data_IF_907489409484
#
_entry.id   IF_907489409484
#
_cell.length_a   1.000
_cell.length_b   1.000
_cell.length_c   1.000
_cell.angle_alpha   90.00
_cell.angle_beta   90.00
_cell.angle_gamma   90.00
#
_symmetry.space_group_name_H-M   'P 1'
#
loop_
_entity.id
_entity.type
_entity.pdbx_description
1 polymer ?
#
# COMPACT_ATOMS: atom_id res chain seq x y z
N UNK A 1 29.19 3.63 13.47
CA UNK A 1 30.47 2.57 13.26
C UNK A 1 30.28 1.52 11.74
N UNK A 2 31.43 1.48 11.25
CA UNK A 2 31.64 0.91 9.99
C UNK A 2 32.64 -0.35 10.30
N UNK A 3 31.35 -1.88 9.94
CA UNK A 3 31.88 -3.26 10.32
C UNK A 3 32.06 -3.97 9.46
N UNK A 4 33.06 -4.86 8.50
CA UNK A 4 32.18 -5.84 7.52
C UNK A 4 32.06 -7.08 8.60
N UNK A 5 30.79 -7.65 7.75
CA UNK A 5 30.45 -8.90 8.14
C UNK A 5 30.14 -9.95 6.49
N UNK A 6 30.90 -10.91 7.11
CA UNK A 6 30.75 -12.27 6.37
C UNK A 6 29.22 -12.59 6.52
N UNK A 7 28.15 -12.66 5.33
CA UNK A 7 26.88 -13.43 5.67
C UNK A 7 26.81 -14.64 4.39
N UNK A 8 25.65 -15.12 4.88
CA UNK A 8 25.81 -16.93 3.79
C UNK A 8 25.26 -16.01 2.61
N UNK A 9 25.34 -16.60 1.40
CA UNK A 9 24.54 -16.03 0.18
C UNK A 9 22.86 -15.82 -0.05
N UNK A 10 22.32 -17.00 0.80
CA UNK A 10 20.74 -16.86 0.96
C UNK A 10 20.10 -15.66 1.73
N UNK A 11 21.08 -15.18 2.79
CA UNK A 11 20.86 -14.24 3.92
C UNK A 11 21.09 -13.01 2.64
N UNK A 12 22.05 -12.54 2.17
CA UNK A 12 22.39 -11.53 1.36
C UNK A 12 21.35 -11.46 0.63
N UNK A 13 21.09 -12.46 -0.39
CA UNK A 13 19.15 -12.32 -1.33
C UNK A 13 18.11 -11.97 -0.87
N UNK A 14 18.15 -12.61 0.47
CA UNK A 14 16.51 -12.31 0.98
C UNK A 14 16.79 -10.68 1.21
N UNK A 15 18.23 -9.99 1.61
CA UNK A 15 18.27 -8.76 2.22
C UNK A 15 18.15 -7.82 1.07
N UNK A 16 18.87 -8.20 -0.10
CA UNK A 16 18.59 -7.49 -1.16
C UNK A 16 16.95 -7.14 -2.12
N UNK A 17 16.52 -8.34 -1.95
CA UNK A 17 14.66 -8.42 -2.05
C UNK A 17 14.12 -7.49 -1.25
N UNK A 18 14.43 -7.63 -0.12
CA UNK A 18 13.41 -6.94 0.66
C UNK A 18 14.18 -5.04 0.60
N UNK A 19 15.44 -4.46 0.50
CA UNK A 19 15.76 -3.50 -0.03
C UNK A 19 14.74 -2.54 -1.11
N UNK A 20 14.74 -3.97 -2.42
CA UNK A 20 13.93 -3.18 -3.46
C UNK A 20 12.97 -2.99 -3.23
N UNK A 21 11.74 -4.35 -2.29
CA UNK A 21 10.21 -4.17 -1.76
C UNK A 21 10.41 -2.79 -1.47
N UNK A 22 10.80 -2.52 -0.20
CA UNK A 22 10.72 -1.17 0.73
C UNK A 22 11.40 0.06 0.34
N UNK A 23 12.21 -0.17 -1.11
CA UNK A 23 12.69 1.07 -1.40
C UNK A 23 13.96 1.98 -0.15
N UNK A 24 14.36 1.30 0.43
CA UNK A 24 15.08 1.45 1.87
C UNK A 24 16.71 1.27 1.14
N UNK A 25 17.83 1.86 2.09
CA UNK A 25 18.61 1.64 1.83
C UNK A 25 18.93 0.07 2.57
N UNK A 26 20.39 -0.12 1.95
CA UNK A 26 20.71 -1.80 2.32
C UNK A 26 20.93 -1.68 3.90
N UNK A 27 21.83 -0.80 4.28
CA UNK A 27 21.98 -0.56 5.78
C UNK A 27 20.81 -0.12 6.81
N UNK A 28 20.09 -0.01 5.95
CA UNK A 28 18.83 0.32 7.47
C UNK A 28 18.32 -1.39 7.51
N UNK A 29 18.30 -1.61 6.11
CA UNK A 29 17.02 -3.11 6.18
C UNK A 29 18.50 -3.79 7.37
N UNK A 30 19.68 -4.15 6.87
CA UNK A 30 20.04 -5.04 7.89
C UNK A 30 20.25 -4.60 9.60
N UNK A 31 20.39 -3.34 9.70
CA UNK A 31 19.89 -2.78 11.01
C UNK A 31 19.12 -3.55 11.67
N UNK A 32 17.76 -3.08 10.68
CA UNK A 32 16.25 -3.42 11.27
C UNK A 32 16.18 -4.61 11.53
N UNK A 33 16.55 -5.42 10.74
CA UNK A 33 15.95 -7.28 11.16
C UNK A 33 17.49 -7.42 11.83
N UNK A 34 18.63 -7.03 12.16
CA UNK A 34 19.52 -7.23 12.97
C UNK A 34 18.87 -6.96 14.61
N UNK A 35 17.92 -5.59 14.83
CA UNK A 35 17.45 -5.30 15.86
C UNK A 35 16.67 -6.44 16.20
N UNK A 36 15.73 -6.64 15.02
CA UNK A 36 14.58 -7.35 15.61
C UNK A 36 15.06 -9.05 15.84
N UNK A 37 15.96 -9.24 15.29
CA UNK A 37 16.29 -10.99 15.12
C UNK A 37 17.20 -10.95 16.77
N UNK A 38 17.54 -9.83 17.34
CA UNK A 38 18.76 -9.60 19.00
C UNK A 38 17.25 -9.22 19.49
N UNK A 39 16.24 -9.31 19.32
CA UNK A 39 15.27 -8.77 20.35
C UNK A 39 15.35 -7.28 21.31
N UNK A 40 15.96 -6.63 19.96
CA UNK A 40 16.25 -4.90 20.55
C UNK A 40 15.04 -4.21 19.75
N UNK A 41 13.68 -4.98 19.28
CA UNK A 41 12.50 -4.19 18.65
C UNK A 41 12.05 -5.59 18.41
N UNK A 42 10.73 -4.87 18.76
CA UNK A 42 9.63 -5.56 18.09
C UNK A 42 8.70 -5.59 17.25
N UNK A 43 8.70 -6.76 16.18
CA UNK A 43 8.47 -6.51 14.67
C UNK A 43 6.59 -5.67 15.04
N UNK A 44 6.23 -4.69 14.89
CA UNK A 44 5.54 -3.65 14.63
C UNK A 44 3.96 -4.47 14.08
N UNK A 45 3.60 -5.37 14.89
CA UNK A 45 2.32 -5.97 13.97
C UNK A 45 1.07 -5.07 13.16
N UNK A 46 1.14 -5.37 11.88
CA UNK A 46 0.43 -4.11 10.84
C UNK A 46 -1.02 -4.77 11.26
N UNK A 47 -1.29 -3.99 11.50
CA UNK A 47 -3.39 -4.14 11.74
C UNK A 47 -3.63 -4.39 10.56
N UNK A 48 -4.64 -5.86 10.28
CA UNK A 48 -5.12 -5.79 9.43
C UNK A 48 -6.07 -4.61 8.45
N UNK A 49 -6.28 -4.43 7.29
CA UNK A 49 -6.75 -3.08 6.77
C UNK A 49 -8.20 -3.80 7.20
N UNK A 50 -9.11 -2.79 7.25
CA UNK A 50 -10.24 -2.83 7.82
C UNK A 50 -11.39 -1.51 6.96
N UNK A 51 -11.80 -1.85 6.06
CA UNK A 51 -13.17 -0.89 5.27
C UNK A 51 -14.00 -0.71 6.28
N UNK A 52 -14.09 1.05 6.55
CA UNK A 52 -14.91 1.47 7.12
C UNK A 52 -16.14 1.95 5.79
N UNK A 53 -17.07 0.96 5.71
CA UNK A 53 -18.34 1.58 4.69
C UNK A 53 -19.11 3.17 5.42
N UNK A 54 -19.17 3.40 4.24
CA UNK A 54 -20.73 4.55 4.79
C UNK A 54 -21.67 4.05 4.09
N UNK A 55 -23.20 5.05 4.54
CA UNK A 55 -24.26 4.74 4.22
C UNK A 55 -24.15 5.15 2.81
N UNK A 56 -24.68 4.74 1.61
CA UNK A 56 -24.52 5.32 -0.04
C UNK A 56 -25.71 4.96 -0.15
N UNK A 57 -26.45 6.03 -1.41
CA UNK A 57 -27.37 5.17 -1.71
C UNK A 57 -27.50 4.78 -3.48
N UNK A 58 -25.75 4.17 -3.57
CA UNK A 58 -25.67 3.96 -4.30
C UNK A 58 -26.47 1.70 -4.55
N UNK A 59 -27.16 1.95 -5.35
CA UNK A 59 -28.20 0.36 -5.59
C UNK A 59 -27.09 -0.26 -5.99
N UNK A 60 -27.47 -1.99 -5.43
CA UNK A 60 -26.53 -3.05 -5.92
C UNK A 60 -26.70 -3.24 -7.26
N UNK A 61 -27.33 -3.14 -7.93
CA UNK A 61 -27.49 -3.07 -9.52
C UNK A 61 -26.71 -2.00 -10.67
N UNK A 62 -26.36 -1.04 -9.65
CA UNK A 62 -25.54 -0.32 -10.45
C UNK A 62 -23.71 -0.89 -10.25
N UNK A 63 -23.61 -2.01 -9.41
CA UNK A 63 -22.29 -3.07 -9.38
C UNK A 63 -22.11 -3.34 -10.46
N UNK A 64 -23.08 -3.53 -11.88
CA UNK A 64 -22.99 -3.90 -13.31
C UNK A 64 -22.52 -3.27 -14.10
N UNK A 65 -22.91 -2.17 -13.68
CA UNK A 65 -22.69 -0.74 -14.70
C UNK A 65 -21.09 -0.34 -14.85
N UNK A 66 -20.59 -0.10 -15.83
CA UNK A 66 -19.59 0.46 -16.03
C UNK A 66 -19.49 1.69 -15.15
N UNK A 67 -18.52 1.41 -14.40
CA UNK A 67 -18.28 3.19 -13.56
C UNK A 67 -17.86 4.13 -14.42
N UNK A 68 -17.35 3.77 -15.46
CA UNK A 68 -17.31 4.96 -16.36
C UNK A 68 -17.91 5.72 -17.34
N UNK A 69 -18.79 4.79 -17.47
CA UNK A 69 -20.01 5.11 -17.91
C UNK A 69 -21.13 6.04 -16.91
N UNK A 70 -20.85 5.76 -15.92
CA UNK A 70 -22.04 6.25 -15.28
C UNK A 70 -21.26 7.69 -14.64
N UNK A 71 -20.06 7.81 -14.63
CA UNK A 71 -19.25 9.16 -14.95
C UNK A 71 -19.41 9.96 -15.63
N UNK A 72 -19.28 9.62 -17.13
CA UNK A 72 -19.47 10.26 -18.14
C UNK A 72 -21.07 10.98 -18.50
N UNK A 73 -22.59 9.97 -17.89
CA UNK A 73 -23.94 10.35 -17.51
C UNK A 73 -23.35 11.48 -16.32
N UNK A 74 -22.93 11.21 -15.78
CA UNK A 74 -23.17 12.34 -13.91
C UNK A 74 -22.55 13.60 -14.75
N UNK A 75 -21.39 13.46 -15.43
CA UNK A 75 -20.46 14.82 -15.82
C UNK A 75 -21.49 15.61 -16.94
N UNK A 76 -22.31 14.63 -17.52
CA UNK A 76 -23.36 15.21 -18.91
C UNK A 76 -24.32 15.85 -17.91
N UNK A 77 -24.99 15.23 -17.21
CA UNK A 77 -26.27 16.22 -16.40
C UNK A 77 -25.54 16.98 -15.15
N UNK A 78 -24.19 17.45 -14.77
CA UNK A 78 -24.16 18.45 -14.61
C UNK A 78 -23.67 19.70 -15.10
N UNK A 79 -23.35 19.34 -16.37
CA UNK A 79 -23.13 20.66 -17.62
C UNK A 79 -24.52 20.60 -17.95
N UNK A 80 -25.61 20.30 -18.04
CA UNK A 80 -26.96 20.44 -18.57
C UNK A 80 -27.43 21.15 -17.49
N UNK A 81 -27.23 20.88 -16.01
CA UNK A 81 -28.06 21.44 -15.04
C UNK A 81 -27.59 23.28 -14.99
N UNK A 82 -26.16 23.06 -15.31
CA UNK A 82 -25.60 24.36 -15.44
C UNK A 82 -25.88 25.53 -16.32
N UNK A 83 -26.17 25.00 -17.63
CA UNK A 83 -26.74 25.83 -18.44
C UNK A 83 -28.20 26.06 -18.42
N UNK A 84 -28.92 25.35 -17.62
CA UNK A 84 -30.20 25.66 -17.58
C UNK A 84 -30.73 26.78 -16.12
N UNK A 85 -29.46 27.41 -16.28
CA UNK A 85 -29.59 28.60 -14.69
C UNK A 85 -29.06 29.58 -15.01
#
# INVERSE_FOLDING_TARGET
MRTTLTIDPDVAERLRQEMKAGKLPFKRVVNEKLRIGLGMQTKTKSKPYKVKPFASAYVADAAHRSMNRLADELETETYLNKESK
#
